data_IF_866695102013
#
_entry.id   IF_866695102013
#
_cell.length_a   1.000
_cell.length_b   1.000
_cell.length_c   1.000
_cell.angle_alpha   90.00
_cell.angle_beta   90.00
_cell.angle_gamma   90.00
#
_symmetry.space_group_name_H-M   'P 1'
#
loop_
_entity.id
_entity.type
_entity.pdbx_description
1 polymer ?
#
# COMPACT_ATOMS: atom_id res chain seq x y z
N UNK A 1 -31.86 2.69 18.06
CA UNK A 1 -31.95 2.39 16.91
C UNK A 1 -30.53 2.21 16.10
N UNK A 2 -28.95 2.75 16.48
CA UNK A 2 -27.95 3.42 16.10
C UNK A 2 -26.94 3.29 16.71
N UNK A 3 -26.65 2.00 16.86
CA UNK A 3 -25.45 1.10 17.05
C UNK A 3 -24.89 0.21 16.26
N UNK A 4 -25.18 -0.13 15.54
CA UNK A 4 -25.06 -1.29 14.24
C UNK A 4 -24.54 -0.58 12.88
N UNK A 5 -24.61 0.58 12.55
CA UNK A 5 -23.99 1.46 11.89
C UNK A 5 -23.05 1.82 11.89
N UNK A 6 -22.47 2.50 12.97
CA UNK A 6 -21.27 2.47 13.22
C UNK A 6 -20.35 1.85 13.56
N UNK A 7 -20.28 1.02 14.11
CA UNK A 7 -19.94 -0.46 14.29
C UNK A 7 -19.15 -0.87 12.46
N UNK A 8 -20.28 -1.02 11.45
CA UNK A 8 -19.73 -1.16 9.88
C UNK A 8 -18.82 -0.02 9.24
N UNK A 9 -19.37 1.16 9.80
CA UNK A 9 -18.56 1.96 9.72
C UNK A 9 -17.32 2.45 9.80
N UNK A 10 -16.72 1.92 11.12
CA UNK A 10 -15.79 1.93 11.60
C UNK A 10 -14.89 0.56 11.37
N UNK A 11 -15.33 -0.23 11.32
CA UNK A 11 -15.20 -1.62 10.45
C UNK A 11 -14.37 -1.68 9.09
N UNK A 12 -15.09 -0.92 8.40
CA UNK A 12 -14.76 -0.29 7.00
C UNK A 12 -13.49 1.12 7.08
N UNK A 13 -13.36 2.08 8.05
CA UNK A 13 -12.87 2.85 7.98
C UNK A 13 -10.78 1.71 8.50
N UNK A 14 -11.29 0.88 9.41
CA UNK A 14 -9.86 0.53 10.10
C UNK A 14 -9.65 -0.41 8.54
N UNK A 15 -10.34 -1.45 7.34
CA UNK A 15 -9.73 -1.79 6.46
C UNK A 15 -9.18 -0.97 5.61
N UNK A 16 -9.66 0.13 5.05
CA UNK A 16 -9.03 1.25 4.37
C UNK A 16 -7.89 1.71 5.28
N UNK A 17 -7.89 1.93 6.43
CA UNK A 17 -6.34 2.68 7.13
C UNK A 17 -5.39 1.14 6.85
N UNK A 18 -5.83 0.07 6.96
CA UNK A 18 -5.10 -1.03 7.13
C UNK A 18 -4.04 -1.10 5.41
N UNK A 19 -5.19 -1.08 4.43
CA UNK A 19 -4.51 -1.23 2.96
C UNK A 19 -4.21 0.03 2.60
N UNK A 20 -4.29 1.07 3.46
CA UNK A 20 -3.36 2.19 2.89
C UNK A 20 -2.39 2.36 3.60
N UNK A 21 -1.96 1.70 4.53
CA UNK A 21 -0.77 2.09 5.52
C UNK A 21 0.11 0.35 4.76
N UNK A 22 -0.57 -0.73 3.85
CA UNK A 22 0.26 -1.61 3.31
C UNK A 22 0.64 -0.54 1.50
N UNK A 23 -0.24 -0.03 1.14
CA UNK A 23 0.29 0.90 0.36
C UNK A 23 1.74 1.62 0.78
N UNK A 24 1.23 2.64 1.72
CA UNK A 24 2.43 3.76 1.69
C UNK A 24 3.26 2.72 2.16
N UNK A 25 3.54 1.91 3.01
CA UNK A 25 4.93 1.27 3.34
C UNK A 25 5.88 1.14 2.48
N UNK A 26 5.54 0.40 1.17
CA UNK A 26 6.61 -0.02 0.60
C UNK A 26 7.49 1.27 -0.58
N UNK A 27 5.48 2.04 -0.91
CA UNK A 27 6.34 2.88 -1.88
C UNK A 27 7.06 4.14 -0.87
N UNK A 28 6.86 4.21 0.26
CA UNK A 28 7.63 5.14 1.06
C UNK A 28 8.81 4.82 1.49
N UNK A 29 9.26 3.56 1.56
CA UNK A 29 10.60 2.85 1.79
C UNK A 29 11.61 2.85 0.55
N UNK A 30 10.66 2.36 -0.55
CA UNK A 30 11.16 2.89 -2.16
C UNK A 30 12.23 4.09 -2.37
N UNK A 31 11.37 4.98 -2.18
CA UNK A 31 11.29 6.66 -2.21
C UNK A 31 12.77 7.23 -1.52
N UNK A 32 12.08 6.26 0.17
CA UNK A 32 13.38 7.14 1.22
C UNK A 32 14.80 6.61 0.35
N UNK A 33 14.97 4.79 -0.12
CA UNK A 33 16.15 4.49 -0.78
C UNK A 33 16.57 4.94 -1.91
N UNK A 34 15.31 5.49 -3.02
CA UNK A 34 15.82 6.37 -4.09
C UNK A 34 16.44 7.37 -3.84
N UNK A 35 15.93 7.81 -2.86
CA UNK A 35 16.34 9.78 -2.37
C UNK A 35 17.76 9.71 -2.13
N UNK A 36 18.04 8.42 -1.28
CA UNK A 36 19.17 8.08 -0.21
C UNK A 36 20.77 7.64 -1.65
N UNK A 37 20.01 6.43 -2.67
CA UNK A 37 20.88 6.67 -3.45
C UNK A 37 21.15 7.63 -4.41
N UNK A 38 20.42 8.41 -4.69
CA UNK A 38 20.38 9.65 -5.90
C UNK A 38 21.60 10.68 -5.44
N UNK A 39 21.37 10.61 -3.74
CA UNK A 39 22.49 11.52 -2.99
C UNK A 39 23.65 10.81 -2.43
N UNK A 40 23.49 9.55 -2.75
CA UNK A 40 25.23 9.06 -2.32
C UNK A 40 25.45 8.66 -3.56
N UNK A 41 25.01 8.30 -4.95
CA UNK A 41 26.06 8.11 -6.28
C UNK A 41 25.69 9.72 -7.14
N UNK A 42 25.78 10.76 -6.58
CA UNK A 42 25.63 12.11 -7.16
C UNK A 42 24.60 11.87 -8.67
N UNK A 43 23.82 10.96 -8.28
CA UNK A 43 22.81 10.66 -9.51
C UNK A 43 22.03 11.61 -9.34
N UNK A 44 21.49 12.47 -10.97
CA UNK A 44 20.07 12.94 -11.14
C UNK A 44 18.85 12.12 -10.29
N UNK A 45 17.66 12.87 -10.17
CA UNK A 45 16.41 11.76 -9.69
C UNK A 45 15.83 10.35 -10.21
N UNK A 46 17.17 9.88 -10.69
CA UNK A 46 17.07 8.73 -11.22
C UNK A 46 16.63 7.22 -10.51
N UNK A 47 17.49 7.13 -9.59
CA UNK A 47 17.08 6.33 -8.35
C UNK A 47 15.87 6.58 -8.25
N UNK A 48 15.31 7.91 -7.96
CA UNK A 48 13.87 7.60 -6.85
C UNK A 48 12.90 7.70 -8.12
N UNK A 49 13.20 7.77 -9.64
CA UNK A 49 12.40 7.43 -10.32
C UNK A 49 12.10 5.73 -10.53
N UNK A 50 13.39 5.67 -10.28
CA UNK A 50 13.16 3.81 -10.63
C UNK A 50 12.61 3.27 -9.13
N UNK A 51 13.03 3.44 -8.26
CA UNK A 51 13.04 3.55 -6.75
C UNK A 51 10.92 3.16 -6.92
N UNK A 52 10.62 4.96 -6.89
CA UNK A 52 9.35 4.98 -7.10
C UNK A 52 8.58 3.66 -8.25
N UNK A 53 8.95 3.66 -9.42
CA UNK A 53 8.26 2.50 -10.23
C UNK A 53 8.21 1.22 -9.86
N UNK A 54 9.21 0.90 -9.10
CA UNK A 54 9.34 -0.15 -8.21
C UNK A 54 8.55 -0.59 -7.41
N UNK A 55 7.99 0.60 -6.87
CA UNK A 55 7.28 0.76 -5.49
C UNK A 55 6.23 0.58 -5.95
N UNK A 56 5.15 1.18 -6.88
CA UNK A 56 4.30 0.94 -7.23
C UNK A 56 3.67 -0.37 -8.08
N UNK A 57 4.88 -1.04 -8.64
CA UNK A 57 4.55 -2.06 -9.52
C UNK A 57 4.18 -3.34 -8.20
N UNK A 58 5.33 -3.25 -7.32
CA UNK A 58 5.45 -4.16 -5.68
C UNK A 58 4.04 -4.27 -5.27
N UNK A 59 3.53 -2.82 -4.68
CA UNK A 59 2.95 -2.53 -4.16
C UNK A 59 1.24 -3.22 -4.56
N UNK A 60 1.05 -2.63 -5.96
CA UNK A 60 0.25 -3.26 -7.24
C UNK A 60 -0.12 -4.91 -6.92
N UNK A 61 1.40 -5.16 -7.03
CA UNK A 61 1.07 -7.23 -6.89
C UNK A 61 1.11 -7.24 -5.43
N UNK A 62 1.05 -6.72 -4.57
CA UNK A 62 1.13 -7.39 -3.02
C UNK A 62 -0.49 -6.73 -2.93
N UNK A 63 -1.15 -5.77 -3.18
CA UNK A 63 -2.62 -5.38 -2.83
C UNK A 63 -3.18 -6.48 -3.74
N UNK A 64 -2.97 -6.66 -5.03
CA UNK A 64 -3.84 -7.58 -5.85
C UNK A 64 -3.32 -8.66 -5.39
N UNK A 65 -2.45 -9.72 -4.93
CA UNK A 65 -2.47 -10.69 -3.89
C UNK A 65 -3.54 -10.77 -2.68
N UNK A 66 -3.42 -9.94 -2.09
CA UNK A 66 -3.74 -10.04 -0.82
C UNK A 66 -5.83 -9.60 -0.48
N UNK A 67 -6.17 -8.75 -1.84
CA UNK A 67 -7.27 -8.85 -2.22
C UNK A 67 -8.13 -9.88 -3.05
N UNK A 68 -7.72 -10.75 -3.75
CA UNK A 68 -7.78 -12.07 -3.74
C UNK A 68 -8.40 -12.74 -2.78
N UNK A 69 -7.34 -13.62 -2.03
CA UNK A 69 -8.10 -13.78 -1.12
C UNK A 69 -9.26 -13.48 -0.14
N UNK A 70 -9.06 -12.18 -0.04
CA UNK A 70 -10.17 -12.00 1.02
C UNK A 70 -11.47 -11.57 0.69
N UNK A 71 -11.69 -11.23 -0.49
CA UNK A 71 -12.83 -11.40 -1.96
C UNK A 71 -13.18 -12.65 -2.03
N UNK A 72 -12.47 -13.86 -2.12
CA UNK A 72 -12.89 -15.19 -2.31
C UNK A 72 -13.31 -15.64 -1.13
N UNK A 73 -12.64 -15.53 0.28
CA UNK A 73 -13.20 -16.11 1.50
C UNK A 73 -14.84 -15.48 1.77
N UNK A 74 -15.17 -14.38 1.31
CA UNK A 74 -16.30 -13.87 1.64
C UNK A 74 -17.15 -14.39 0.76
N UNK A 75 -17.01 -15.62 -0.30
CA UNK A 75 -18.19 -15.76 -1.34
C UNK A 75 -18.36 -17.06 -0.65
N UNK A 76 -17.74 -17.56 0.15
CA UNK A 76 -18.47 -19.30 0.38
C UNK A 76 -19.24 -19.24 1.92
N UNK A 77 -19.37 -18.13 2.37
CA UNK A 77 -20.01 -18.15 3.81
C UNK A 77 -21.88 -17.47 3.45
#
# INVERSE_FOLDING_TARGET
MSKKNNFKTFYVLSIAFQLGFLIVIPIGVFLFLGVLGDKFFNTQPILLLFGLSIGIAITTYEVYQLLIPLIKDRKND
#
